data_IF_737511013194
#
_entry.id   IF_737511013194
#
_cell.length_a   1.000
_cell.length_b   1.000
_cell.length_c   1.000
_cell.angle_alpha   90.00
_cell.angle_beta   90.00
_cell.angle_gamma   90.00
#
_symmetry.space_group_name_H-M   'P 1'
#
loop_
_entity.id
_entity.type
_entity.pdbx_description
1 polymer ?
#
# COMPACT_ATOMS: atom_id res chain seq x y z
N UNK A 1 -50.48 43.17 58.02
CA UNK A 1 -49.24 42.16 58.23
C UNK A 1 -48.13 42.71 56.97
N UNK A 2 -47.57 44.22 57.94
CA UNK A 2 -46.78 44.93 57.30
C UNK A 2 -44.80 44.22 57.33
N UNK A 3 -44.63 44.53 56.24
CA UNK A 3 -42.93 44.65 56.26
C UNK A 3 -41.60 44.10 57.08
N UNK A 4 -40.96 42.94 55.90
CA UNK A 4 -39.33 42.43 56.42
C UNK A 4 -38.70 43.26 55.37
N UNK A 5 -37.48 43.17 56.28
CA UNK A 5 -36.49 44.46 55.68
C UNK A 5 -35.45 43.49 54.93
N UNK A 6 -34.31 44.29 53.79
CA UNK A 6 -33.35 43.82 54.29
C UNK A 6 -32.75 44.60 52.77
N UNK A 7 -31.52 45.57 53.62
CA UNK A 7 -30.48 46.13 52.30
C UNK A 7 -29.44 45.65 52.50
N UNK A 8 -28.24 45.60 51.62
CA UNK A 8 -27.44 45.61 51.41
C UNK A 8 -26.21 45.95 49.92
N UNK A 9 -25.09 46.91 49.56
CA UNK A 9 -24.43 46.87 48.84
C UNK A 9 -23.50 45.91 48.52
N UNK A 10 -22.94 46.22 47.50
CA UNK A 10 -21.69 45.70 46.49
C UNK A 10 -21.88 45.10 45.06
N UNK A 11 -20.90 45.77 44.98
CA UNK A 11 -20.32 45.83 43.24
C UNK A 11 -19.58 44.21 42.71
N UNK A 12 -19.13 44.36 41.46
CA UNK A 12 -18.52 44.25 40.94
C UNK A 12 -18.64 43.49 39.33
N UNK A 13 -17.63 44.38 38.58
CA UNK A 13 -17.82 44.06 37.23
C UNK A 13 -17.64 43.27 36.40
N UNK A 14 -17.62 42.84 35.44
CA UNK A 14 -17.24 41.57 34.91
C UNK A 14 -16.09 42.17 33.46
N UNK A 15 -14.88 42.20 34.01
CA UNK A 15 -13.62 42.60 33.09
C UNK A 15 -13.74 41.52 32.02
N UNK A 16 -13.37 41.98 30.60
CA UNK A 16 -13.63 40.60 29.55
C UNK A 16 -12.32 40.46 29.89
N UNK A 17 -12.02 38.78 29.84
CA UNK A 17 -11.11 37.91 30.39
C UNK A 17 -10.57 37.13 28.55
N UNK A 18 -9.49 38.11 27.92
CA UNK A 18 -8.99 37.14 26.54
C UNK A 18 -8.66 35.72 27.20
N UNK A 19 -9.87 35.07 26.93
CA UNK A 19 -9.51 33.47 26.46
C UNK A 19 -8.84 33.14 25.48
N UNK A 20 -7.66 32.93 25.52
CA UNK A 20 -6.55 31.79 24.18
C UNK A 20 -7.68 30.83 24.16
N UNK A 21 -8.32 31.15 22.75
CA UNK A 21 -8.52 29.90 22.44
C UNK A 21 -7.87 28.61 22.38
N UNK A 22 -8.09 28.08 23.13
CA UNK A 22 -7.37 26.36 23.28
C UNK A 22 -8.21 25.37 22.50
N UNK A 23 -7.20 25.59 20.80
CA UNK A 23 -7.84 24.98 19.83
C UNK A 23 -8.46 23.78 20.71
N UNK A 24 -9.54 23.32 20.03
CA UNK A 24 -10.45 21.94 20.39
C UNK A 24 -9.60 21.00 19.66
N UNK A 25 -8.43 20.32 20.38
CA UNK A 25 -8.34 18.58 19.98
C UNK A 25 -9.41 18.29 18.84
N UNK A 26 -8.84 18.09 17.58
CA UNK A 26 -10.18 18.20 16.65
C UNK A 26 -10.04 15.97 16.63
N UNK A 27 -9.56 15.80 17.43
CA UNK A 27 -9.75 14.42 17.88
C UNK A 27 -8.74 13.62 17.81
N UNK A 28 -8.26 12.30 18.35
CA UNK A 28 -7.34 11.57 18.08
C UNK A 28 -6.82 10.74 16.86
N UNK A 29 -8.08 10.62 15.68
CA UNK A 29 -7.85 10.13 14.70
C UNK A 29 -7.01 11.37 13.98
N UNK A 30 -7.06 12.66 14.06
CA UNK A 30 -7.24 13.21 13.01
C UNK A 30 -5.51 13.37 12.55
N UNK A 31 -5.32 13.23 11.04
CA UNK A 31 -4.38 13.46 10.55
C UNK A 31 -4.28 14.92 9.62
N UNK A 32 -3.35 15.79 9.87
CA UNK A 32 -2.46 16.52 8.96
C UNK A 32 -2.91 16.65 7.54
N UNK A 33 -3.36 16.96 6.65
CA UNK A 33 -4.11 16.65 5.08
C UNK A 33 -2.78 16.28 3.99
N UNK A 34 -1.56 16.50 4.36
CA UNK A 34 -0.57 16.27 3.75
C UNK A 34 -0.16 14.96 4.67
N UNK A 35 -0.16 15.14 5.92
CA UNK A 35 0.57 13.82 6.21
C UNK A 35 -0.27 12.54 5.79
N UNK A 36 -1.66 12.94 5.95
CA UNK A 36 -2.74 11.60 5.37
C UNK A 36 -2.88 11.05 3.73
N UNK A 37 -1.98 12.06 2.93
CA UNK A 37 -1.73 11.74 1.48
C UNK A 37 -0.44 10.92 1.71
N UNK A 38 0.31 11.24 2.63
CA UNK A 38 1.86 10.43 2.14
C UNK A 38 1.66 9.50 3.41
N UNK A 39 0.74 8.85 4.01
CA UNK A 39 0.66 7.73 5.05
C UNK A 39 -0.57 6.60 3.60
N UNK A 40 -0.90 7.41 3.00
CA UNK A 40 -2.53 6.59 2.02
C UNK A 40 -1.73 6.16 0.64
N UNK A 41 -0.42 7.04 0.37
CA UNK A 41 0.24 6.79 -0.59
C UNK A 41 1.40 5.91 -0.72
N UNK A 42 1.55 6.07 0.78
CA UNK A 42 3.45 5.16 0.91
C UNK A 42 3.36 4.12 1.79
N UNK A 43 2.36 4.61 2.87
CA UNK A 43 2.04 3.60 4.18
C UNK A 43 1.03 2.56 4.05
N UNK A 44 -0.27 2.96 3.56
CA UNK A 44 -1.48 2.22 3.79
C UNK A 44 -1.97 1.17 3.07
N UNK A 45 -1.40 0.59 2.03
CA UNK A 45 -1.03 -0.36 1.25
C UNK A 45 -0.51 -1.68 1.94
N UNK A 46 0.65 -1.70 2.98
CA UNK A 46 0.98 -2.29 4.19
C UNK A 46 0.40 -2.59 5.48
N UNK A 47 0.66 -1.13 6.15
CA UNK A 47 0.05 -0.65 7.35
C UNK A 47 -1.36 -0.60 7.65
N UNK A 48 -2.26 -1.33 6.92
CA UNK A 48 -3.90 -1.73 6.65
C UNK A 48 -4.85 -2.03 8.19
N UNK A 49 -5.98 -2.23 7.71
CA UNK A 49 -6.94 -3.22 8.56
C UNK A 49 -7.67 -3.91 7.27
N UNK A 50 -7.86 -5.34 7.29
CA UNK A 50 -6.63 -6.23 7.63
C UNK A 50 -4.78 -5.92 7.17
N UNK A 51 -4.31 -6.33 7.59
CA UNK A 51 -2.69 -6.34 7.71
C UNK A 51 -2.04 -7.07 6.03
N UNK A 52 -1.13 -6.17 5.70
CA UNK A 52 -0.83 -6.82 4.37
C UNK A 52 0.96 -6.93 4.71
N UNK A 53 1.23 -7.03 3.51
CA UNK A 53 2.94 -7.38 3.58
C UNK A 53 3.91 -7.86 4.81
N UNK A 54 3.27 -8.42 5.42
CA UNK A 54 3.53 -8.77 6.80
C UNK A 54 3.81 -7.62 7.61
N UNK A 55 3.77 -6.06 7.62
CA UNK A 55 3.39 -5.08 8.57
C UNK A 55 2.63 -5.89 9.86
N UNK A 56 3.26 -5.34 10.90
CA UNK A 56 2.82 -5.81 12.24
C UNK A 56 2.02 -4.84 12.89
N UNK A 57 1.26 -3.63 12.27
CA UNK A 57 0.42 -2.71 13.21
C UNK A 57 -0.05 -1.82 12.00
N UNK A 58 -0.96 -1.24 12.31
CA UNK A 58 -2.19 -0.21 10.88
C UNK A 58 -1.46 0.96 11.45
N UNK A 59 -1.22 2.24 10.39
CA UNK A 59 -1.15 3.23 10.34
C UNK A 59 -1.95 4.25 9.85
N UNK A 60 -3.24 4.05 10.12
CA UNK A 60 -4.49 4.57 9.31
C UNK A 60 -4.97 5.95 10.13
N UNK A 61 -4.56 6.37 11.03
CA UNK A 61 -5.35 7.06 11.71
C UNK A 61 -4.31 8.16 12.94
N UNK A 62 -3.75 9.02 13.57
CA UNK A 62 -3.15 10.02 14.53
C UNK A 62 -3.05 8.81 15.66
N UNK A 63 -3.88 8.46 15.96
CA UNK A 63 -3.99 7.38 17.35
C UNK A 63 -3.22 6.25 17.33
N UNK A 64 -2.88 5.57 15.73
CA UNK A 64 -2.19 4.59 15.39
C UNK A 64 -0.74 4.89 15.53
N UNK A 65 -0.26 5.92 15.67
CA UNK A 65 0.93 6.70 15.41
C UNK A 65 1.14 6.99 17.56
N UNK A 66 0.40 7.42 18.04
CA UNK A 66 0.37 8.00 19.09
C UNK A 66 0.67 6.67 20.54
N UNK A 67 0.12 5.45 20.15
CA UNK A 67 0.04 4.63 21.07
C UNK A 67 1.44 3.90 20.99
N UNK A 68 1.57 3.38 22.55
CA UNK A 68 2.77 2.60 22.89
C UNK A 68 3.16 1.74 22.09
N UNK A 69 4.44 1.39 21.32
CA UNK A 69 4.96 0.99 21.00
C UNK A 69 5.28 -0.50 21.49
N UNK A 70 4.37 -1.91 20.42
CA UNK A 70 4.64 -3.32 21.36
C UNK A 70 5.70 -3.98 21.16
N UNK A 71 6.97 -3.19 20.91
CA UNK A 71 8.23 -4.20 20.95
C UNK A 71 9.04 -2.73 21.68
N UNK A 72 9.23 -1.71 22.25
CA UNK A 72 9.87 -0.66 23.15
C UNK A 72 8.66 0.13 23.96
N UNK A 73 8.75 -0.91 24.72
CA UNK A 73 7.48 0.03 25.97
C UNK A 73 7.71 1.79 26.44
N UNK A 74 8.85 2.52 26.28
CA UNK A 74 8.99 3.83 26.54
C UNK A 74 8.79 4.58 25.40
N UNK A 75 8.18 3.91 23.74
CA UNK A 75 8.14 4.79 23.16
C UNK A 75 7.16 4.66 22.14
N UNK A 76 6.66 6.01 21.42
CA UNK A 76 5.17 5.90 20.52
C UNK A 76 5.27 5.28 19.06
N UNK A 77 4.73 4.89 18.74
CA UNK A 77 4.75 4.12 17.21
C UNK A 77 5.38 5.17 16.34
N UNK A 78 5.09 6.62 16.57
CA UNK A 78 5.68 7.11 16.00
C UNK A 78 6.76 7.70 15.84
N UNK A 79 7.41 7.45 17.38
CA UNK A 79 9.06 7.90 17.18
C UNK A 79 9.16 6.32 16.68
N UNK A 80 9.25 5.19 16.54
CA UNK A 80 9.63 4.09 15.70
C UNK A 80 9.24 4.17 14.64
N UNK A 81 8.35 4.90 14.14
CA UNK A 81 8.16 5.19 12.64
C UNK A 81 9.37 6.15 11.75
N UNK A 82 10.00 7.42 12.85
CA UNK A 82 10.91 7.99 12.40
C UNK A 82 12.10 7.18 12.67
N UNK A 83 12.52 6.42 13.68
CA UNK A 83 13.82 5.77 13.22
C UNK A 83 13.87 4.84 12.57
N UNK A 84 12.38 4.11 12.07
CA UNK A 84 12.44 3.21 10.77
C UNK A 84 12.80 4.20 9.38
N UNK A 85 12.08 5.20 9.40
CA UNK A 85 12.65 6.04 7.93
C UNK A 85 14.14 6.42 7.79
N UNK A 86 14.41 6.47 9.14
CA UNK A 86 16.34 6.55 9.31
C UNK A 86 17.23 5.17 8.89
N UNK A 87 16.47 4.39 8.94
CA UNK A 87 16.89 3.29 9.35
C UNK A 87 17.71 2.49 8.21
N UNK A 88 19.06 2.68 7.18
CA UNK A 88 19.50 1.93 6.50
C UNK A 88 19.65 0.66 6.33
N UNK A 89 19.87 -0.25 7.36
CA UNK A 89 19.87 -1.47 7.70
C UNK A 89 18.58 -2.18 8.23
N UNK A 90 17.57 -1.23 7.78
CA UNK A 90 16.48 -1.81 8.10
C UNK A 90 15.06 -0.62 7.75
N UNK A 91 15.05 -0.10 6.40
CA UNK A 91 14.30 0.81 5.90
C UNK A 91 12.94 0.58 6.27
N UNK A 92 11.88 1.74 6.26
CA UNK A 92 10.55 1.77 5.94
C UNK A 92 10.51 2.56 4.80
N UNK A 93 10.06 2.42 3.68
CA UNK A 93 9.57 1.24 3.10
C UNK A 93 10.42 -0.04 3.37
N UNK A 94 10.30 -1.22 2.98
CA UNK A 94 11.10 -2.66 3.18
C UNK A 94 12.08 -2.28 2.33
N UNK A 95 13.47 -2.67 1.76
CA UNK A 95 14.17 -2.45 0.76
C UNK A 95 13.43 -3.30 -0.36
N UNK A 96 12.13 -4.30 -0.63
CA UNK A 96 11.84 -5.02 -1.39
C UNK A 96 10.70 -3.71 -1.80
N UNK A 97 10.50 -2.47 -1.49
CA UNK A 97 9.13 -1.50 -1.96
C UNK A 97 10.25 -0.35 -2.29
N UNK A 98 9.82 0.40 -3.59
CA UNK A 98 10.32 1.81 -3.42
C UNK A 98 10.92 2.76 -2.42
N UNK A 99 11.78 3.08 -2.41
CA UNK A 99 11.87 4.12 -1.48
C UNK A 99 10.99 5.22 -1.44
N UNK A 100 10.81 5.55 -0.28
CA UNK A 100 9.70 6.82 -0.24
C UNK A 100 10.40 8.24 -0.64
N UNK A 101 9.82 9.18 -1.37
CA UNK A 101 10.85 10.36 -1.71
C UNK A 101 10.69 11.20 -0.75
N UNK A 102 11.69 12.38 -0.93
CA UNK A 102 12.18 12.87 -0.13
C UNK A 102 11.84 14.10 0.76
N UNK A 103 10.65 14.46 -0.32
CA UNK A 103 9.45 15.31 -0.13
C UNK A 103 8.73 15.11 0.94
N UNK A 104 8.44 13.47 0.97
CA UNK A 104 6.67 13.02 1.28
C UNK A 104 7.62 12.14 2.81
N UNK A 105 8.72 11.69 2.79
CA UNK A 105 9.95 12.23 4.05
C UNK A 105 9.68 12.89 4.37
N UNK A 106 9.92 14.09 4.47
CA UNK A 106 10.06 15.32 4.78
C UNK A 106 9.23 15.71 5.66
N UNK A 107 7.82 15.93 5.35
CA UNK A 107 6.12 15.92 5.40
C UNK A 107 6.21 14.84 7.09
N UNK A 108 6.49 13.80 6.65
CA UNK A 108 6.21 12.88 7.58
C UNK A 108 7.09 12.86 8.86
N UNK A 109 8.51 13.03 8.55
CA UNK A 109 9.40 13.30 9.67
C UNK A 109 8.96 14.47 10.37
N UNK A 110 8.91 15.79 9.76
CA UNK A 110 8.53 16.51 10.55
C UNK A 110 7.08 16.78 11.36
N UNK A 111 5.96 16.04 11.37
CA UNK A 111 4.85 15.79 11.90
C UNK A 111 5.56 15.09 13.15
N UNK A 112 6.59 13.85 12.95
CA UNK A 112 6.69 13.27 13.95
C UNK A 112 7.47 13.67 14.99
N UNK A 113 8.40 14.56 14.51
CA UNK A 113 9.42 15.57 15.44
C UNK A 113 8.33 16.38 16.43
N UNK A 114 7.81 16.83 15.75
CA UNK A 114 6.35 17.69 16.42
C UNK A 114 5.78 16.97 17.21
N UNK A 115 6.03 15.78 17.56
CA UNK A 115 4.94 15.37 18.52
C UNK A 115 3.70 14.57 18.03
N UNK A 116 3.08 14.64 16.56
CA UNK A 116 2.12 14.30 15.87
C UNK A 116 0.92 15.09 16.46
N UNK A 117 1.19 16.91 16.24
CA UNK A 117 0.05 17.14 16.48
C UNK A 117 -1.09 17.22 15.45
N UNK A 118 -2.40 17.26 16.17
CA UNK A 118 -3.79 16.92 15.20
C UNK A 118 -3.70 17.84 13.81
N UNK A 119 -4.17 17.06 13.02
CA UNK A 119 -4.71 17.92 11.51
C UNK A 119 -5.81 18.21 11.68
N UNK A 120 -6.91 17.98 10.72
CA UNK A 120 -8.34 18.33 10.25
C UNK A 120 -8.84 17.51 9.03
N UNK A 121 -8.14 16.71 9.12
CA UNK A 121 -8.44 15.62 7.40
C UNK A 121 -8.86 14.27 7.49
N UNK A 122 -9.21 14.00 9.65
CA UNK A 122 -9.65 12.77 9.59
C UNK A 122 -8.37 11.43 9.54
N UNK A 123 -9.05 9.84 9.60
CA UNK A 123 -7.97 8.82 9.58
C UNK A 123 -8.36 8.40 7.90
N UNK A 124 -7.77 7.57 7.37
CA UNK A 124 -7.70 6.95 6.52
C UNK A 124 -9.18 6.05 6.85
N UNK A 125 -10.08 5.42 5.66
CA UNK A 125 -10.81 4.61 5.70
C UNK A 125 -9.95 3.20 6.59
N UNK A 126 -10.80 2.43 7.09
CA UNK A 126 -10.00 0.85 7.57
C UNK A 126 -11.20 -0.06 6.44
N UNK A 127 -9.82 -0.88 6.29
CA UNK A 127 -10.69 -1.86 5.56
C UNK A 127 -9.64 -2.22 3.56
N UNK A 128 -9.71 -3.01 3.06
CA UNK A 128 -9.30 -3.22 2.01
C UNK A 128 -9.30 -1.80 0.82
N UNK A 129 -8.57 -1.21 0.42
CA UNK A 129 -8.60 -0.21 -0.65
C UNK A 129 -9.26 -0.67 -1.83
N UNK A 130 -10.68 0.30 -1.87
CA UNK A 130 -11.05 0.34 -3.62
C UNK A 130 -10.73 -0.13 -4.81
N UNK A 131 -11.00 -1.39 -5.22
CA UNK A 131 -11.11 -1.55 -6.61
C UNK A 131 -11.02 -0.82 -7.56
N UNK A 132 -10.11 -0.38 -8.22
CA UNK A 132 -10.48 0.61 -9.60
C UNK A 132 -10.30 0.03 -10.69
N UNK A 133 -10.35 0.88 -12.16
CA UNK A 133 -9.98 0.58 -13.22
C UNK A 133 -10.04 1.72 -13.78
N UNK A 134 -8.90 2.52 -13.74
CA UNK A 134 -8.38 3.73 -14.65
C UNK A 134 -9.12 3.91 -16.29
N UNK A 135 -9.05 2.35 -16.91
CA UNK A 135 -9.33 2.52 -17.94
C UNK A 135 -10.57 2.32 -18.56
N UNK A 136 -11.70 1.99 -17.66
CA UNK A 136 -12.98 1.66 -17.88
C UNK A 136 -13.34 0.61 -18.56
N UNK A 137 -12.15 -0.07 -18.91
CA UNK A 137 -12.12 -0.99 -20.12
C UNK A 137 -11.84 -2.74 -19.22
N UNK A 138 -12.80 -3.17 -19.60
CA UNK A 138 -12.82 -4.62 -19.35
C UNK A 138 -12.66 -5.84 -20.32
N UNK A 139 -11.65 -6.91 -20.59
CA UNK A 139 -11.73 -7.89 -21.35
C UNK A 139 -13.32 -8.70 -20.71
N UNK A 140 -13.70 -9.11 -21.88
CA UNK A 140 -14.90 -10.03 -21.84
C UNK A 140 -14.15 -11.67 -22.67
N UNK A 141 -14.64 -12.59 -22.70
CA UNK A 141 -14.39 -13.86 -23.21
C UNK A 141 -15.43 -13.51 -25.23
N UNK A 142 -15.69 -12.22 -25.33
CA UNK A 142 -16.51 -11.81 -26.66
C UNK A 142 -14.48 -11.23 -27.26
N UNK A 143 -13.93 -10.36 -26.14
CA UNK A 143 -12.49 -9.85 -26.98
C UNK A 143 -11.78 -11.12 -27.42
N UNK A 144 -12.02 -11.63 -27.33
CA UNK A 144 -11.14 -13.21 -27.88
C UNK A 144 -9.69 -13.63 -26.83
N UNK A 145 -9.41 -14.98 -27.30
CA UNK A 145 -8.43 -15.76 -26.72
C UNK A 145 -7.30 -15.39 -27.30
N UNK A 146 -6.09 -15.08 -26.88
CA UNK A 146 -4.92 -15.05 -26.69
C UNK A 146 -4.12 -14.56 -25.72
N UNK A 147 -2.55 -14.24 -25.69
CA UNK A 147 -1.80 -13.51 -24.65
C UNK A 147 -2.55 -12.28 -24.04
N UNK A 148 -3.33 -11.81 -24.53
CA UNK A 148 -4.02 -10.44 -23.77
C UNK A 148 -5.08 -10.94 -23.34
N UNK A 149 -5.86 -12.23 -23.01
CA UNK A 149 -6.92 -12.48 -22.23
C UNK A 149 -6.92 -12.46 -20.87
N UNK A 150 -8.21 -12.13 -20.19
CA UNK A 150 -8.53 -11.94 -18.76
C UNK A 150 -7.14 -11.51 -18.15
N UNK A 151 -6.94 -10.35 -18.12
CA UNK A 151 -5.70 -9.67 -17.37
C UNK A 151 -6.18 -9.59 -16.13
N UNK A 152 -5.25 -9.82 -14.70
CA UNK A 152 -5.20 -9.97 -13.34
C UNK A 152 -5.93 -11.31 -12.78
N UNK A 153 -6.82 -12.15 -13.51
CA UNK A 153 -7.19 -13.51 -13.51
C UNK A 153 -5.69 -14.58 -13.07
N UNK A 154 -6.24 -15.53 -12.62
CA UNK A 154 -5.17 -16.94 -12.24
C UNK A 154 -5.22 -17.39 -13.36
N UNK A 155 -4.49 -17.33 -14.37
CA UNK A 155 -4.20 -17.47 -16.05
C UNK A 155 -3.59 -19.23 -15.75
N UNK A 156 -2.92 -19.61 -15.12
CA UNK A 156 -2.21 -20.96 -15.05
C UNK A 156 -3.14 -22.03 -14.33
N UNK A 157 -3.99 -21.74 -13.43
CA UNK A 157 -5.12 -22.53 -12.53
C UNK A 157 -6.27 -22.84 -13.74
N UNK A 158 -6.49 -22.08 -14.53
CA UNK A 158 -7.64 -22.21 -15.62
C UNK A 158 -7.08 -22.71 -16.71
N UNK A 159 -5.66 -22.50 -17.37
CA UNK A 159 -5.12 -23.39 -18.36
C UNK A 159 -4.77 -24.51 -17.76
N UNK A 160 -4.40 -25.18 -16.41
CA UNK A 160 -4.00 -26.81 -16.03
C UNK A 160 -5.16 -27.23 -16.58
N UNK A 161 -6.51 -26.85 -16.33
CA UNK A 161 -7.92 -27.41 -16.14
C UNK A 161 -8.22 -27.63 -18.34
N UNK A 162 -8.42 -26.57 -18.77
CA UNK A 162 -8.86 -26.42 -19.86
C UNK A 162 -7.91 -25.91 -20.95
N UNK A 163 -6.38 -25.48 -20.62
CA UNK A 163 -5.64 -25.79 -21.94
C UNK A 163 -4.48 -26.21 -21.46
N UNK A 164 -3.90 -27.55 -21.53
CA UNK A 164 -2.82 -27.47 -20.57
C UNK A 164 -1.33 -27.52 -21.33
N UNK A 165 -1.67 -27.17 -22.80
CA UNK A 165 -0.51 -27.13 -23.46
C UNK A 165 0.08 -25.78 -23.38
N UNK A 166 -0.60 -24.37 -23.11
CA UNK A 166 -0.54 -23.06 -22.40
C UNK A 166 -0.72 -23.24 -21.27
N UNK A 167 -0.30 -23.73 -20.24
CA UNK A 167 -0.18 -24.13 -18.98
C UNK A 167 1.02 -23.41 -18.43
N UNK A 168 1.21 -22.30 -18.98
CA UNK A 168 3.19 -21.70 -18.37
C UNK A 168 3.36 -21.67 -16.92
N UNK A 169 4.02 -22.02 -16.61
CA UNK A 169 4.97 -22.07 -15.53
C UNK A 169 5.16 -20.40 -14.70
N UNK A 170 5.32 -19.21 -15.24
CA UNK A 170 5.11 -18.21 -14.37
C UNK A 170 4.44 -17.21 -15.45
N UNK A 171 2.99 -17.12 -15.25
CA UNK A 171 2.24 -16.18 -15.89
C UNK A 171 1.65 -15.47 -14.80
N UNK A 172 1.35 -14.00 -15.48
CA UNK A 172 0.87 -12.95 -14.50
C UNK A 172 0.07 -11.98 -15.31
N UNK A 173 0.00 -10.54 -14.41
CA UNK A 173 -0.60 -9.65 -15.18
C UNK A 173 0.13 -8.33 -14.69
N UNK A 174 0.57 -7.41 -14.75
CA UNK A 174 1.05 -5.46 -14.41
C UNK A 174 0.47 -4.92 -14.37
N UNK A 175 0.23 -4.14 -13.41
CA UNK A 175 -0.89 -3.07 -13.34
C UNK A 175 -0.26 -1.94 -13.13
N UNK A 176 -1.07 -0.48 -12.69
CA UNK A 176 -0.52 1.06 -12.59
C UNK A 176 -0.67 0.67 -11.21
N UNK A 177 -0.96 0.15 -10.70
CA UNK A 177 -1.60 0.29 -9.43
C UNK A 177 -2.23 -0.88 -8.39
N UNK A 178 -1.97 -0.85 -6.63
CA UNK A 178 -1.99 -2.38 -6.49
C UNK A 178 -3.76 -2.61 -6.47
N UNK A 179 -4.77 -1.95 -6.62
CA UNK A 179 -6.06 -2.39 -6.47
C UNK A 179 -6.81 -2.00 -7.41
N UNK A 180 -6.73 -2.90 -8.74
CA UNK A 180 -7.05 -2.49 -9.95
C UNK A 180 -8.11 -4.12 -10.28
N UNK A 181 -9.49 -3.81 -10.67
CA UNK A 181 -10.00 -4.93 -11.15
C UNK A 181 -10.08 -6.04 -11.55
N UNK A 182 -10.37 -7.16 -11.44
CA UNK A 182 -10.13 -8.36 -12.76
C UNK A 182 -10.35 -7.79 -13.81
N UNK A 183 -9.96 -8.55 -15.14
CA UNK A 183 -10.51 -7.94 -16.46
C UNK A 183 -9.96 -6.70 -16.87
N UNK A 184 -9.56 -5.66 -15.82
CA UNK A 184 -9.44 -4.44 -16.09
C UNK A 184 -7.89 -5.11 -17.01
N UNK A 185 -8.18 -3.66 -18.42
CA UNK A 185 -7.42 -3.26 -19.28
C UNK A 185 -6.17 -2.11 -18.63
N UNK A 186 -4.60 -2.49 -18.12
CA UNK A 186 -4.05 -1.66 -17.27
C UNK A 186 -3.33 -0.50 -18.81
N UNK A 187 -3.54 -0.90 -19.80
CA UNK A 187 -3.44 -0.35 -20.82
C UNK A 187 -1.53 0.32 -20.30
N UNK A 188 -1.31 -0.89 -20.66
CA UNK A 188 0.75 -0.75 -20.81
C UNK A 188 0.82 -0.30 -21.84
N UNK A 189 2.03 0.89 -22.15
CA UNK A 189 2.76 1.08 -23.37
C UNK A 189 3.04 -0.38 -23.98
N UNK A 190 3.26 -0.26 -24.92
CA UNK A 190 3.93 -1.02 -26.37
C UNK A 190 4.87 0.05 -27.65
N UNK A 191 5.90 -0.70 -27.55
CA UNK A 191 6.50 -1.90 -26.76
C UNK A 191 6.77 -1.66 -25.22
N UNK A 192 6.52 -2.95 -24.57
CA UNK A 192 6.64 -2.42 -22.86
C UNK A 192 8.01 -2.49 -22.17
N UNK A 193 8.48 -1.24 -21.74
CA UNK A 193 9.83 -0.74 -21.29
C UNK A 193 9.71 -1.50 -19.82
N UNK A 194 8.70 -2.63 -18.93
CA UNK A 194 8.76 -3.02 -17.85
C UNK A 194 8.92 -4.63 -18.11
N UNK A 195 9.70 -4.78 -17.08
CA UNK A 195 10.48 -5.97 -16.63
C UNK A 195 10.03 -7.27 -15.28
N UNK A 196 9.38 -8.21 -15.68
CA UNK A 196 9.28 -8.95 -14.66
C UNK A 196 10.76 -9.68 -14.68
N UNK A 197 11.33 -10.06 -13.59
CA UNK A 197 12.38 -10.72 -13.56
C UNK A 197 11.77 -12.28 -12.57
N UNK A 198 12.59 -12.93 -13.04
CA UNK A 198 12.46 -13.57 -11.72
C UNK A 198 13.85 -14.27 -11.65
N UNK A 199 13.55 -14.55 -9.59
CA UNK A 199 14.93 -14.28 -9.50
C UNK A 199 15.06 -15.85 -8.83
N UNK A 200 16.31 -16.86 -8.70
CA UNK A 200 16.41 -17.49 -8.32
C UNK A 200 16.71 -17.53 -6.68
N UNK A 201 16.35 -19.03 -5.66
CA UNK A 201 16.78 -18.34 -3.88
C UNK A 201 18.14 -17.61 -3.67
N UNK A 202 19.30 -17.90 -4.62
CA UNK A 202 20.54 -17.03 -4.55
C UNK A 202 20.08 -15.27 -5.23
N UNK A 203 18.97 -14.86 -5.46
CA UNK A 203 19.01 -13.61 -6.25
C UNK A 203 19.59 -13.50 -7.53
N UNK A 204 19.87 -14.49 -8.20
CA UNK A 204 20.15 -14.23 -9.53
C UNK A 204 19.12 -14.44 -10.56
N UNK A 205 19.31 -13.14 -11.47
CA UNK A 205 17.94 -13.44 -12.46
C UNK A 205 17.95 -14.77 -13.66
N UNK A 206 16.92 -15.33 -13.27
CA UNK A 206 17.27 -16.29 -14.75
C UNK A 206 16.43 -16.12 -16.06
N UNK A 207 14.95 -15.47 -15.55
CA UNK A 207 14.19 -15.25 -16.38
C UNK A 207 13.73 -13.88 -16.44
N UNK A 208 13.51 -13.15 -17.71
CA UNK A 208 13.00 -11.71 -17.85
C UNK A 208 12.00 -11.57 -18.63
N UNK A 209 10.57 -11.59 -18.08
CA UNK A 209 9.55 -11.61 -18.86
C UNK A 209 9.27 -9.66 -19.22
N UNK A 210 8.86 -9.94 -19.94
CA UNK A 210 7.94 -8.34 -20.73
C UNK A 210 6.70 -8.40 -20.85
N UNK A 211 5.84 -7.57 -20.37
CA UNK A 211 4.28 -7.42 -20.22
C UNK A 211 3.84 -6.92 -21.59
N UNK A 212 2.41 -7.71 -21.95
CA UNK A 212 2.64 -6.88 -23.40
C UNK A 212 1.53 -5.80 -23.13
N UNK A 213 0.79 -5.12 -23.91
CA UNK A 213 0.09 -3.93 -24.04
C UNK A 213 -1.25 -4.36 -22.80
N UNK A 214 -1.62 -5.33 -22.72
CA UNK A 214 -2.88 -5.72 -21.61
C UNK A 214 -2.19 -6.35 -19.95
N UNK A 215 -1.13 -5.98 -19.92
CA UNK A 215 -0.32 -5.89 -18.91
C UNK A 215 0.42 -7.41 -18.91
N UNK A 216 -0.10 -8.32 -19.09
CA UNK A 216 -0.08 -9.83 -19.23
C UNK A 216 1.62 -10.10 -19.86
N UNK A 217 1.93 -11.46 -18.42
CA UNK A 217 3.38 -11.91 -19.22
C UNK A 217 3.20 -13.25 -19.31
N UNK A 218 3.83 -14.21 -19.65
CA UNK A 218 3.85 -15.35 -19.45
C UNK A 218 5.42 -15.98 -19.58
N UNK A 219 5.76 -16.99 -19.03
CA UNK A 219 7.15 -17.99 -19.60
C UNK A 219 6.80 -18.71 -20.58
N UNK A 220 7.63 -19.90 -21.70
CA UNK A 220 7.57 -19.93 -22.63
C UNK A 220 7.67 -21.82 -22.18
N UNK A 221 8.00 -22.00 -20.91
CA UNK A 221 8.11 -23.54 -20.91
C UNK A 221 6.28 -23.88 -19.84
N UNK A 222 6.38 -24.95 -19.49
CA UNK A 222 5.20 -25.45 -18.48
C UNK A 222 5.66 -25.91 -17.08
N UNK A 223 6.54 -25.89 -16.94
CA UNK A 223 8.03 -26.07 -15.77
C UNK A 223 8.94 -25.10 -15.75
N UNK A 224 9.85 -24.62 -14.74
CA UNK A 224 10.49 -23.73 -14.26
C UNK A 224 11.78 -24.36 -15.01
N UNK A 225 12.71 -23.56 -15.22
CA UNK A 225 14.46 -23.73 -16.04
C UNK A 225 15.20 -24.27 -14.77
N UNK A 226 14.99 -23.68 -13.28
CA UNK A 226 15.80 -23.73 -12.70
C UNK A 226 15.29 -24.27 -11.28
N UNK A 227 16.11 -24.46 -10.25
CA UNK A 227 15.48 -25.10 -8.90
C UNK A 227 14.39 -23.96 -8.37
N UNK A 228 13.20 -23.99 -7.72
CA UNK A 228 12.69 -23.29 -6.82
C UNK A 228 13.36 -23.41 -5.54
N UNK A 229 12.96 -22.50 -4.77
CA UNK A 229 12.01 -21.29 -4.39
C UNK A 229 12.21 -20.11 -5.34
N UNK A 230 11.32 -19.04 -5.78
CA UNK A 230 11.74 -18.05 -6.61
C UNK A 230 11.72 -16.65 -5.92
N UNK A 231 11.94 -15.33 -6.37
CA UNK A 231 11.29 -14.61 -6.19
C UNK A 231 10.97 -13.56 -7.25
N UNK A 232 10.16 -12.79 -7.93
CA UNK A 232 10.02 -11.74 -9.17
C UNK A 232 10.60 -10.63 -8.56
N UNK A 233 10.94 -9.66 -9.59
CA UNK A 233 11.13 -8.39 -8.99
C UNK A 233 10.37 -8.01 -10.32
N UNK A 234 9.67 -7.02 -10.31
CA UNK A 234 9.30 -5.94 -10.82
C UNK A 234 10.19 -4.31 -11.47
N UNK A 235 10.48 -4.18 -12.69
CA UNK A 235 11.18 -2.88 -12.95
C UNK A 235 10.25 -2.14 -13.69
N UNK A 236 9.93 -0.76 -13.43
CA UNK A 236 9.30 -0.13 -14.15
C UNK A 236 9.88 0.97 -15.23
N UNK A 237 9.34 1.62 -15.91
CA UNK A 237 9.94 2.60 -17.06
C UNK A 237 11.16 3.13 -16.51
N UNK A 238 11.26 3.54 -15.24
CA UNK A 238 11.83 4.61 -15.31
C UNK A 238 13.07 3.92 -14.54
N UNK A 239 13.56 2.41 -14.23
CA UNK A 239 14.55 1.83 -14.06
C UNK A 239 14.02 1.48 -12.59
N UNK A 240 12.94 1.86 -11.61
CA UNK A 240 12.56 1.85 -10.33
C UNK A 240 12.15 0.57 -10.25
N UNK A 241 12.48 -0.09 -8.56
CA UNK A 241 11.83 -1.72 -8.94
C UNK A 241 11.03 -1.76 -7.61
N UNK A 242 10.40 -3.07 -7.56
CA UNK A 242 9.66 -3.86 -6.28
C UNK A 242 9.93 -5.10 -6.39
N UNK A 243 10.09 -5.95 -5.56
CA UNK A 243 11.14 -7.61 -5.58
C UNK A 243 9.99 -7.79 -4.42
N UNK A 244 9.58 -9.10 -4.64
CA UNK A 244 9.08 -9.91 -3.38
C UNK A 244 10.01 -10.50 -2.78
N UNK A 245 9.26 -9.80 -1.10
CA UNK A 245 9.65 -9.86 -0.05
C UNK A 245 9.72 -11.51 1.04
N UNK A 246 8.57 -12.12 0.22
CA UNK A 246 8.68 -13.92 0.28
C UNK A 246 9.03 -14.88 -0.88
N UNK A 247 10.26 -15.95 -0.56
CA UNK A 247 10.04 -16.95 -2.04
C UNK A 247 8.81 -17.28 -1.97
N UNK A 248 8.79 -17.67 -3.37
CA UNK A 248 7.76 -18.55 -3.44
C UNK A 248 7.64 -19.94 -4.61
N UNK A 249 6.76 -20.69 -4.58
CA UNK A 249 6.55 -22.00 -5.51
C UNK A 249 5.83 -21.94 -6.69
N UNK A 250 5.05 -21.24 -6.08
CA UNK A 250 3.55 -21.31 -7.33
C UNK A 250 4.18 -20.13 -8.28
N UNK A 251 4.00 -20.79 -9.60
CA UNK A 251 3.83 -19.42 -10.58
C UNK A 251 2.54 -18.86 -11.69
N UNK A 252 1.49 -19.74 -10.88
CA UNK A 252 0.56 -18.57 -10.97
C UNK A 252 0.18 -17.77 -10.06
N UNK A 253 1.00 -16.37 -10.41
CA UNK A 253 1.71 -15.19 -9.83
C UNK A 253 0.03 -14.28 -9.79
N UNK A 254 -1.33 -14.26 -10.19
CA UNK A 254 -2.13 -13.88 -9.87
C UNK A 254 -3.06 -14.61 -8.55
N UNK A 255 -2.77 -15.35 -8.30
CA UNK A 255 -3.08 -16.41 -7.22
C UNK A 255 -2.90 -15.66 -5.91
N UNK A 256 -2.07 -15.12 -5.80
CA UNK A 256 -1.51 -14.46 -4.69
C UNK A 256 -1.85 -12.67 -5.10
N UNK A 257 -1.67 -12.77 -6.59
CA UNK A 257 -1.43 -10.77 -6.81
C UNK A 257 -2.84 -10.80 -7.22
N UNK A 258 -4.01 -10.73 -6.41
CA UNK A 258 -5.40 -10.74 -6.93
C UNK A 258 -5.66 -9.04 -6.13
N UNK A 259 -6.87 -8.66 -6.53
CA UNK A 259 -7.37 -7.05 -6.53
C UNK A 259 -7.23 -6.70 -5.05
N UNK A 260 -6.88 -7.85 -4.25
CA UNK A 260 -6.73 -7.47 -2.70
C UNK A 260 -5.91 -7.82 -1.92
N UNK A 261 -5.09 -8.86 -2.89
CA UNK A 261 -3.99 -9.28 -2.26
C UNK A 261 -4.42 -10.85 -1.47
N UNK A 262 -4.31 -11.82 -1.68
CA UNK A 262 -3.85 -12.64 -0.65
C UNK A 262 -2.84 -13.34 -0.61
N UNK A 263 -2.52 -14.15 0.88
CA UNK A 263 -1.24 -15.24 0.85
C UNK A 263 -0.28 -13.65 1.50
N UNK A 264 -0.31 -12.77 2.04
CA UNK A 264 -0.09 -11.47 2.60
C UNK A 264 0.82 -10.28 1.11
N UNK A 265 0.10 -11.09 -0.25
CA UNK A 265 0.70 -9.87 -1.10
C UNK A 265 -0.47 -8.63 -0.65
N UNK A 266 0.32 -7.56 -1.12
CA UNK A 266 -0.62 -6.10 -0.97
C UNK A 266 -1.78 -6.03 -1.42
N UNK A 267 -1.57 -6.86 -2.95
CA UNK A 267 -2.63 -6.40 -3.87
C UNK A 267 -1.83 -7.06 -5.27
N UNK A 268 -2.25 -6.35 -6.48
CA UNK A 268 -1.97 -6.71 -8.18
C UNK A 268 -0.31 -6.45 -7.92
N UNK A 269 0.30 -7.04 -9.24
CA UNK A 269 1.89 -6.75 -9.43
C UNK A 269 1.86 -5.01 -10.11
N UNK A 270 1.98 -4.52 -9.28
CA UNK A 270 2.02 -3.15 -9.42
C UNK A 270 3.37 -2.37 -9.69
N UNK A 271 3.60 -1.50 -10.67
CA UNK A 271 4.47 -0.90 -10.80
C UNK A 271 4.80 -0.04 -9.58
N UNK A 272 6.46 -0.05 -9.84
CA UNK A 272 6.95 0.47 -8.41
C UNK A 272 6.88 2.19 -8.33
#
# INVERSE_FOLDING_TARGET
>A
MLGGVLGCSGTDGPGPGDGADAGVDPGPDELPCDVKAVVAERCASCHTTPLKGNAPLALLSRSDFQRSSPVHAQERVGQRSLERLGNAAAPMPPASEPPIPDEARAVLTRWLESGMPAGTCGSLPSGPAPTTCASDSFWSEASGTGASMAPGYACRSCHLQQAPNNAYFFMGTVFPSLHVADGCDPRLGSPSNVKVEILDAQGAVKLTLVPNEAGNFMSTTLQPSFPLPYRARLVGPSGRSRQMATPQTNGDCNSCHTEQGTGQAPGRIALP
#
